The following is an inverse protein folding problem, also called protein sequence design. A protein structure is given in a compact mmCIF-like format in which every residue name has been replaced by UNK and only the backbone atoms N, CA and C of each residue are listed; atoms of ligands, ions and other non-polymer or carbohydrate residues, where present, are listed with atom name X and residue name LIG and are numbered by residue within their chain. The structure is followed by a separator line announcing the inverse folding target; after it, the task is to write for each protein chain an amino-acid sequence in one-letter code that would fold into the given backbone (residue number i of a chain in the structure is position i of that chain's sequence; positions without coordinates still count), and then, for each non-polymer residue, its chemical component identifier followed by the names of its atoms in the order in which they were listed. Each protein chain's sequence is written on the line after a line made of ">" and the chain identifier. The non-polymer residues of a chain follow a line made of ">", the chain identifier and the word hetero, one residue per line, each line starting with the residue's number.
data_IF_517681933137
#
_entry.id   IF_517681933137
#
_cell.length_a   1.000
_cell.length_b   1.000
_cell.length_c   1.000
_cell.angle_alpha   90.00
_cell.angle_beta   90.00
_cell.angle_gamma   90.00
#
_symmetry.space_group_name_H-M   'P 1'
#
loop_
_entity.id
_entity.type
_entity.pdbx_description
1 polymer ?
#
# COMPACT_ATOMS: atom_id res chain seq x y z
N UNK A 1 17.46 29.09 9.04
CA UNK A 1 17.16 29.69 8.59
C UNK A 1 16.53 28.18 7.53
N UNK A 2 15.16 27.79 8.30
CA UNK A 2 14.93 26.40 7.33
C UNK A 2 14.78 26.68 6.06
N UNK A 3 15.00 25.78 5.02
CA UNK A 3 15.13 25.60 3.99
C UNK A 3 14.79 24.07 3.60
N UNK A 4 13.92 23.90 2.44
CA UNK A 4 14.10 23.04 1.66
C UNK A 4 14.92 22.90 0.68
N UNK A 5 15.02 21.31 0.95
CA UNK A 5 16.24 20.91 0.56
C UNK A 5 15.54 19.85 -0.52
N UNK A 6 16.29 19.92 -1.99
CA UNK A 6 15.83 18.87 -3.19
C UNK A 6 17.25 18.74 -3.83
N UNK A 7 17.49 16.98 -4.15
CA UNK A 7 18.72 16.73 -4.81
C UNK A 7 17.76 15.44 -5.80
N UNK A 8 18.13 15.93 -7.00
CA UNK A 8 17.55 15.68 -7.92
C UNK A 8 19.21 14.92 -8.95
N UNK A 9 19.46 13.21 -8.93
CA UNK A 9 20.09 12.46 -9.91
C UNK A 9 19.63 11.83 -11.62
N UNK A 10 20.31 12.03 -12.11
CA UNK A 10 19.34 11.55 -13.20
C UNK A 10 20.44 11.32 -14.18
N UNK A 11 20.47 9.83 -14.46
CA UNK A 11 21.36 8.80 -15.30
C UNK A 11 20.77 7.95 -16.37
N UNK A 12 20.44 8.83 -17.90
CA UNK A 12 19.66 8.42 -18.87
C UNK A 12 18.85 8.81 -20.08
N UNK A 13 18.09 9.33 -20.20
CA UNK A 13 17.36 10.06 -21.59
C UNK A 13 15.80 9.59 -21.43
N UNK A 14 15.42 10.78 -21.74
CA UNK A 14 13.80 11.14 -21.24
C UNK A 14 13.56 11.08 -20.07
N UNK A 15 14.52 11.80 -19.45
CA UNK A 15 13.97 11.47 -17.59
C UNK A 15 13.12 13.04 -16.92
N UNK A 16 12.23 13.25 -16.96
CA UNK A 16 11.45 13.92 -16.36
C UNK A 16 11.10 13.71 -14.61
N UNK A 17 11.73 15.06 -13.86
CA UNK A 17 11.56 15.06 -12.51
C UNK A 17 10.89 16.38 -12.04
N UNK A 18 9.66 16.60 -12.24
CA UNK A 18 8.80 17.99 -11.07
C UNK A 18 8.75 17.82 -10.24
N UNK A 19 9.04 19.11 -9.41
CA UNK A 19 9.37 19.30 -7.97
C UNK A 19 8.68 20.39 -7.73
N UNK A 20 7.59 20.59 -6.70
CA UNK A 20 6.87 21.61 -6.08
C UNK A 20 6.54 21.67 -5.03
N UNK A 21 7.74 22.57 -3.66
CA UNK A 21 7.64 22.26 -2.42
C UNK A 21 7.30 23.50 -1.80
N UNK A 22 6.44 23.57 -0.85
CA UNK A 22 5.17 24.94 -0.44
C UNK A 22 5.43 24.41 1.41
N UNK A 23 6.51 25.22 1.55
CA UNK A 23 6.65 25.46 3.19
C UNK A 23 8.18 25.59 3.72
N UNK A 24 8.67 24.92 4.93
CA UNK A 24 10.21 24.78 5.17
C UNK A 24 10.32 23.52 5.80
N UNK A 25 11.53 23.09 5.80
CA UNK A 25 12.34 22.11 5.79
C UNK A 25 11.87 20.39 5.48
N UNK A 26 11.30 20.94 3.90
CA UNK A 26 11.08 19.57 3.29
C UNK A 26 12.28 19.04 3.08
N UNK A 27 12.43 17.90 2.57
CA UNK A 27 13.84 17.24 2.20
C UNK A 27 13.02 16.71 0.55
N UNK A 28 13.30 16.16 -0.72
CA UNK A 28 12.88 15.55 -1.57
C UNK A 28 14.52 15.30 -2.18
N UNK A 29 14.67 13.85 -2.05
CA UNK A 29 15.44 13.22 -2.87
C UNK A 29 15.03 12.15 -4.06
N UNK A 30 15.63 12.31 -5.70
CA UNK A 30 14.63 12.16 -6.20
C UNK A 30 16.45 11.37 -7.36
N UNK A 31 16.56 10.03 -7.64
CA UNK A 31 17.14 8.87 -8.27
C UNK A 31 16.13 8.51 -9.09
N UNK A 32 17.03 8.86 -10.53
CA UNK A 32 16.27 8.13 -12.04
C UNK A 32 17.49 7.37 -12.89
N UNK A 33 17.34 6.23 -13.21
CA UNK A 33 18.36 5.37 -13.91
C UNK A 33 17.76 5.00 -15.17
N UNK A 34 17.66 5.11 -15.81
CA UNK A 34 17.27 4.53 -17.62
C UNK A 34 16.57 5.26 -18.77
N UNK A 35 15.23 4.70 -19.03
CA UNK A 35 14.63 6.03 -20.17
C UNK A 35 13.10 6.12 -19.69
N UNK A 36 12.99 7.09 -20.64
CA UNK A 36 11.60 7.62 -20.16
C UNK A 36 10.78 7.43 -19.22
N UNK A 37 11.66 7.85 -17.99
CA UNK A 37 10.95 7.96 -16.49
C UNK A 37 9.91 9.09 -16.30
N UNK A 38 8.87 9.37 -15.34
CA UNK A 38 8.53 10.50 -15.02
C UNK A 38 8.34 10.47 -13.15
N UNK A 39 9.32 11.48 -12.90
CA UNK A 39 8.63 11.64 -11.27
C UNK A 39 7.96 12.89 -11.07
N UNK A 40 6.70 12.90 -10.49
CA UNK A 40 6.12 14.29 -9.81
C UNK A 40 6.11 14.64 -8.36
N UNK A 41 6.63 15.05 -7.90
CA UNK A 41 6.48 15.69 -6.23
C UNK A 41 5.61 16.86 -6.29
N UNK A 42 4.69 16.71 -5.40
CA UNK A 42 4.11 18.24 -4.66
C UNK A 42 4.14 17.75 -2.93
N UNK A 43 5.11 18.61 -2.96
CA UNK A 43 5.18 18.80 -0.97
C UNK A 43 4.62 19.73 -0.39
N UNK A 44 4.13 20.16 0.64
CA UNK A 44 3.80 21.20 1.02
C UNK A 44 3.25 21.31 2.98
N UNK A 45 3.36 22.08 3.70
CA UNK A 45 4.08 21.74 4.84
C UNK A 45 5.55 21.95 5.76
N UNK A 46 5.63 21.43 6.52
CA UNK A 46 6.69 21.63 7.03
C UNK A 46 7.70 19.85 7.74
N UNK A 47 8.55 19.79 7.32
CA UNK A 47 9.23 18.88 7.81
C UNK A 47 8.95 17.30 7.16
N UNK A 48 8.92 17.40 6.26
CA UNK A 48 7.97 16.19 5.32
C UNK A 48 9.61 15.61 4.93
N UNK A 49 9.62 14.48 4.19
CA UNK A 49 10.76 13.73 3.60
C UNK A 49 10.21 12.27 2.77
N UNK A 50 11.21 12.65 1.38
CA UNK A 50 10.90 12.00 0.28
C UNK A 50 11.95 11.42 0.15
N UNK A 51 11.99 10.03 -0.43
CA UNK A 51 13.15 9.37 -0.94
C UNK A 51 12.52 8.74 -2.30
N UNK A 52 13.05 8.69 -3.50
CA UNK A 52 12.36 8.25 -4.52
C UNK A 52 13.18 8.02 -5.68
N UNK A 53 13.39 6.62 -5.66
CA UNK A 53 14.10 5.98 -6.84
C UNK A 53 13.43 5.44 -7.94
N UNK A 54 14.16 5.49 -8.83
CA UNK A 54 13.44 4.80 -10.28
C UNK A 54 14.91 4.33 -11.20
N UNK A 55 14.29 2.58 -11.16
CA UNK A 55 15.47 2.03 -12.65
C UNK A 55 14.75 1.27 -13.43
N UNK A 56 15.05 1.29 -14.64
CA UNK A 56 14.68 1.04 -15.49
C UNK A 56 13.46 1.81 -16.88
N UNK A 57 12.84 1.31 -17.28
CA UNK A 57 11.93 2.32 -18.43
C UNK A 57 10.50 2.60 -17.75
N UNK A 58 10.01 3.85 -18.20
CA UNK A 58 8.56 3.95 -18.76
C UNK A 58 8.03 3.82 -17.56
N UNK A 59 8.57 4.22 -15.64
CA UNK A 59 8.20 4.23 -14.94
C UNK A 59 7.89 5.30 -14.56
N UNK A 60 6.80 5.41 -13.85
CA UNK A 60 6.03 6.74 -13.10
C UNK A 60 5.76 6.60 -11.46
N UNK A 61 6.69 7.28 -11.28
CA UNK A 61 6.06 7.47 -9.64
C UNK A 61 5.24 9.26 -9.52
N UNK A 62 4.25 9.09 -9.07
CA UNK A 62 3.36 10.14 -8.38
C UNK A 62 3.65 10.77 -6.89
N UNK A 63 3.83 11.48 -6.04
CA UNK A 63 3.74 11.28 -5.14
C UNK A 63 3.31 12.93 -4.18
N UNK A 64 1.99 12.81 -4.03
CA UNK A 64 1.77 14.30 -3.12
C UNK A 64 1.71 14.01 -1.49
N UNK A 65 2.39 15.18 -0.94
CA UNK A 65 2.42 15.21 0.50
C UNK A 65 2.21 16.57 1.27
N UNK A 66 1.15 16.64 2.13
CA UNK A 66 0.78 17.52 2.82
C UNK A 66 0.65 17.87 4.46
N UNK A 67 1.63 18.47 5.16
CA UNK A 67 0.98 18.52 6.45
C UNK A 67 2.65 18.43 7.44
N UNK A 68 3.12 17.82 8.52
CA UNK A 68 3.89 17.87 9.27
C UNK A 68 4.43 17.14 9.27
N UNK A 69 6.15 16.23 9.24
CA UNK A 69 6.58 15.41 9.56
C UNK A 69 6.26 14.14 9.05
N UNK A 70 5.86 14.19 7.78
CA UNK A 70 5.59 13.13 6.78
C UNK A 70 6.49 12.27 6.27
N UNK A 71 6.87 11.34 5.92
CA UNK A 71 7.96 10.29 5.39
C UNK A 71 7.32 9.57 4.26
N UNK A 72 8.05 9.28 3.37
CA UNK A 72 7.58 8.77 1.56
C UNK A 72 8.74 8.52 1.07
N UNK A 73 8.56 6.68 0.85
CA UNK A 73 9.52 6.05 0.02
C UNK A 73 9.35 5.29 -0.63
N UNK A 74 9.57 5.68 -1.99
CA UNK A 74 9.32 4.69 -3.19
C UNK A 74 10.52 4.37 -3.84
N UNK A 75 10.59 3.14 -4.32
CA UNK A 75 11.45 2.46 -5.24
C UNK A 75 10.74 1.47 -6.09
N UNK A 76 10.95 1.70 -7.43
CA UNK A 76 10.71 1.17 -8.61
C UNK A 76 11.44 0.70 -9.87
N UNK A 77 11.79 -0.93 -9.68
CA UNK A 77 12.53 -1.36 -10.97
C UNK A 77 12.02 -2.20 -11.84
N UNK A 78 12.52 -2.00 -13.07
CA UNK A 78 11.96 -2.52 -14.37
C UNK A 78 10.94 -1.51 -15.25
N UNK A 79 9.59 -2.15 -15.79
CA UNK A 79 9.26 -1.21 -16.74
C UNK A 79 8.15 -1.05 -17.10
N UNK A 80 7.11 0.15 -17.15
CA UNK A 80 5.86 0.71 -17.07
C UNK A 80 5.66 0.48 -15.67
N UNK A 81 5.88 0.50 -14.40
CA UNK A 81 5.38 -0.03 -12.93
C UNK A 81 5.04 2.07 -12.52
N UNK A 82 3.59 1.84 -12.40
CA UNK A 82 2.95 3.08 -11.65
C UNK A 82 3.17 2.84 -10.17
N UNK A 83 3.58 4.22 -9.74
CA UNK A 83 2.98 4.46 -8.01
C UNK A 83 2.99 5.45 -7.32
N UNK A 84 1.78 5.62 -6.85
CA UNK A 84 1.10 7.16 -6.50
C UNK A 84 0.61 6.87 -5.07
N UNK A 85 1.95 7.86 -4.47
CA UNK A 85 1.78 7.74 -2.74
C UNK A 85 0.64 9.50 -2.76
N UNK A 86 -0.27 9.36 -1.94
CA UNK A 86 -1.25 11.29 -1.50
C UNK A 86 -0.79 10.80 -0.12
N UNK A 87 -0.43 11.60 0.81
CA UNK A 87 -0.30 11.11 2.55
C UNK A 87 -0.37 12.85 2.85
N UNK A 88 -1.50 12.90 3.50
CA UNK A 88 -1.84 14.51 3.96
C UNK A 88 -2.41 13.76 5.63
N UNK A 89 -1.39 14.73 6.51
CA UNK A 89 -1.34 14.15 7.77
C UNK A 89 -0.68 14.76 8.44
N UNK A 90 0.29 14.28 9.85
CA UNK A 90 0.83 14.40 10.54
C UNK A 90 1.52 12.82 11.15
N UNK A 91 3.13 13.11 10.76
CA UNK A 91 4.01 12.16 11.08
C UNK A 91 3.49 10.61 10.69
N UNK A 92 3.28 10.66 9.68
CA UNK A 92 2.71 9.50 8.68
C UNK A 92 4.26 8.68 7.85
N UNK A 93 4.08 7.00 7.77
CA UNK A 93 5.00 6.80 6.89
C UNK A 93 3.97 5.95 6.26
N UNK A 94 4.86 6.38 4.79
CA UNK A 94 4.69 5.35 3.37
C UNK A 94 5.38 5.01 2.90
N UNK A 95 5.67 3.74 2.41
CA UNK A 95 6.83 2.82 1.67
C UNK A 95 6.15 2.29 0.43
N UNK A 96 6.43 2.38 -0.95
CA UNK A 96 6.36 1.53 -1.53
C UNK A 96 7.42 0.94 -2.51
N UNK A 97 7.23 -0.48 -2.69
CA UNK A 97 8.54 -1.27 -3.53
C UNK A 97 7.76 -1.79 -4.44
N UNK A 98 8.21 -1.68 -5.88
CA UNK A 98 7.72 -2.60 -7.06
C UNK A 98 9.27 -2.60 -8.00
N UNK A 99 8.90 -4.11 -8.01
CA UNK A 99 9.70 -4.92 -9.03
C UNK A 99 9.30 -5.69 -10.23
N UNK A 100 9.64 -5.28 -11.69
CA UNK A 100 9.00 -6.34 -13.10
C UNK A 100 8.13 -5.49 -13.71
N UNK A 101 7.34 -5.76 -14.67
CA UNK A 101 6.78 -4.85 -15.36
C UNK A 101 5.08 -4.22 -15.23
N UNK A 102 4.58 -3.37 -15.76
CA UNK A 102 3.23 -2.77 -15.55
C UNK A 102 2.37 -3.33 -14.16
N UNK A 103 3.60 -3.20 -12.98
CA UNK A 103 2.96 -3.28 -11.39
C UNK A 103 2.12 -1.89 -11.00
N UNK A 104 1.20 -1.53 -10.25
CA UNK A 104 0.67 -0.34 -10.15
C UNK A 104 0.13 -0.54 -8.68
N UNK A 105 0.97 0.51 -7.82
CA UNK A 105 1.34 0.47 -6.40
C UNK A 105 0.77 2.01 -6.04
N UNK A 106 -0.76 1.88 -5.46
CA UNK A 106 -1.43 3.01 -4.64
C UNK A 106 -2.08 2.92 -3.25
N UNK A 107 -0.78 4.16 -2.55
CA UNK A 107 -1.53 4.59 -1.13
C UNK A 107 -1.99 5.94 -0.86
N UNK A 108 -2.74 5.69 -0.10
CA UNK A 108 -3.57 7.31 0.52
C UNK A 108 -3.74 6.77 2.08
N UNK A 109 -3.11 8.03 2.59
CA UNK A 109 -3.01 8.23 4.01
C UNK A 109 -3.80 9.33 4.13
N UNK A 110 -4.79 8.99 4.79
CA UNK A 110 -6.18 10.71 4.21
C UNK A 110 -6.71 11.16 5.53
N UNK A 111 -6.50 12.49 5.49
CA UNK A 111 -7.42 12.76 6.67
C UNK A 111 -7.03 13.04 8.63
N UNK A 112 -6.09 14.22 8.75
CA UNK A 112 -5.71 14.42 10.15
C UNK A 112 -5.30 12.70 10.65
N UNK A 113 -4.14 11.85 9.82
CA UNK A 113 -3.77 11.16 10.34
C UNK A 113 -2.83 11.14 11.21
N UNK A 114 -2.69 11.10 12.61
CA UNK A 114 -1.34 11.02 13.04
C UNK A 114 -0.63 10.23 13.57
N UNK A 115 0.35 9.70 12.86
CA UNK A 115 1.06 8.33 12.75
C UNK A 115 0.30 7.32 11.85
N UNK A 116 0.95 6.15 11.37
CA UNK A 116 0.43 5.20 10.34
C UNK A 116 1.61 4.13 9.75
N UNK A 117 1.75 3.27 9.52
CA UNK A 117 2.18 3.04 8.29
C UNK A 117 1.83 2.25 7.13
N UNK A 118 2.21 2.48 6.13
CA UNK A 118 1.81 1.43 4.93
C UNK A 118 2.90 1.27 4.48
N UNK A 119 2.88 -0.27 3.94
CA UNK A 119 3.97 -0.62 3.11
C UNK A 119 3.62 -1.52 2.30
N UNK A 120 3.62 -1.35 0.88
CA UNK A 120 3.55 -2.22 -0.36
C UNK A 120 4.70 -2.44 -1.14
N UNK A 121 5.05 -3.75 -1.38
CA UNK A 121 5.76 -4.71 -1.92
C UNK A 121 4.73 -5.59 -2.61
N UNK A 122 5.97 -5.66 -4.57
CA UNK A 122 5.17 -5.76 -5.44
C UNK A 122 6.50 -6.56 -6.31
N UNK A 123 6.61 -7.85 -6.52
CA UNK A 123 7.68 -8.64 -7.16
C UNK A 123 7.01 -9.28 -8.08
N UNK A 124 6.52 -9.51 -9.26
CA UNK A 124 6.45 -9.69 -10.87
C UNK A 124 5.56 -8.80 -11.95
N UNK A 125 4.80 -9.19 -12.32
CA UNK A 125 4.23 -8.89 -13.44
C UNK A 125 2.71 -8.44 -13.29
N UNK A 126 1.96 -6.92 -13.92
CA UNK A 126 0.83 -7.20 -13.71
C UNK A 126 -0.07 -7.14 -12.01
N UNK A 127 0.86 -6.43 -11.17
CA UNK A 127 0.36 -6.90 -9.70
C UNK A 127 -0.33 -5.16 -9.64
N UNK A 128 -1.41 -5.11 -8.88
CA UNK A 128 -2.21 -4.11 -8.30
C UNK A 128 -2.08 -3.85 -6.65
N UNK A 129 -1.68 -3.16 -6.31
CA UNK A 129 -1.45 -3.05 -4.83
C UNK A 129 -2.42 -1.78 -4.57
N UNK A 130 -3.09 -1.62 -3.79
CA UNK A 130 -4.00 -0.28 -3.18
C UNK A 130 -4.44 -0.24 -1.88
N UNK A 131 -3.90 0.87 -0.75
CA UNK A 131 -4.41 0.79 0.83
C UNK A 131 -5.08 1.99 0.75
N UNK A 132 -5.91 2.13 1.50
CA UNK A 132 -6.94 3.52 1.66
C UNK A 132 -6.97 3.48 3.46
N UNK A 133 -6.06 4.55 3.96
CA UNK A 133 -6.07 4.27 5.71
C UNK A 133 -6.85 5.99 5.51
N UNK A 134 -8.24 5.97 6.04
CA UNK A 134 -8.75 7.21 5.65
C UNK A 134 -9.28 7.53 7.45
N UNK A 135 -9.07 8.63 7.28
CA UNK A 135 -9.21 9.27 8.87
C UNK A 135 -9.10 8.21 10.31
N UNK A 136 -8.09 8.39 11.22
CA UNK A 136 -7.62 7.82 12.48
C UNK A 136 -6.09 7.92 12.58
N UNK A 137 -5.98 7.25 13.76
CA UNK A 137 -4.78 7.23 14.28
C UNK A 137 -3.87 5.75 14.61
N UNK A 138 -2.84 5.86 14.01
CA UNK A 138 -2.01 4.64 14.40
C UNK A 138 -2.25 3.57 13.34
N UNK A 139 -2.82 3.75 12.48
CA UNK A 139 -3.57 2.44 11.36
C UNK A 139 -2.07 1.75 10.66
N UNK A 140 -2.04 0.82 10.70
CA UNK A 140 -1.04 -0.41 9.43
C UNK A 140 -1.46 -0.95 8.70
N UNK A 141 -0.93 -0.94 7.80
CA UNK A 141 -1.22 -1.68 6.31
C UNK A 141 0.00 -2.25 5.95
N UNK A 142 -0.16 -3.76 5.72
CA UNK A 142 1.27 -4.33 5.21
C UNK A 142 0.91 -4.69 4.21
N UNK A 143 1.38 -5.14 2.77
CA UNK A 143 0.39 -5.71 1.46
C UNK A 143 1.64 -6.18 0.45
N UNK A 144 1.84 -7.76 0.37
CA UNK A 144 2.90 -8.29 -0.58
C UNK A 144 2.70 -8.88 -1.00
N UNK A 145 3.05 -8.99 -2.59
CA UNK A 145 2.35 -9.31 -3.66
C UNK A 145 3.49 -10.47 -4.32
N UNK A 146 3.84 -11.60 -4.77
CA UNK A 146 4.80 -12.31 -5.39
C UNK A 146 4.29 -13.32 -6.65
N UNK A 147 4.42 -12.86 -7.71
CA UNK A 147 4.01 -13.41 -9.20
C UNK A 147 3.47 -12.34 -9.83
N UNK A 148 2.24 -13.22 -10.47
CA UNK A 148 1.83 -11.93 -11.70
C UNK A 148 0.15 -11.74 -11.41
N UNK A 149 -0.36 -10.73 -11.51
CA UNK A 149 -1.59 -10.52 -11.91
C UNK A 149 -2.21 -10.36 -10.85
N UNK A 150 -1.90 -10.53 -9.67
CA UNK A 150 -2.28 -10.44 -8.01
C UNK A 150 -3.11 -9.29 -7.84
N UNK A 151 -3.75 -8.88 -7.07
CA UNK A 151 -4.67 -7.87 -6.39
C UNK A 151 -4.70 -7.79 -5.05
N UNK A 152 -4.24 -6.67 -4.61
CA UNK A 152 -4.70 -6.36 -2.95
C UNK A 152 -5.06 -5.17 -2.67
N UNK A 153 -6.26 -4.93 -1.90
CA UNK A 153 -6.66 -4.01 -1.65
C UNK A 153 -7.09 -4.00 0.21
N UNK A 154 -6.37 -2.90 0.41
CA UNK A 154 -7.28 -2.55 2.12
C UNK A 154 -7.56 -1.19 2.29
N UNK A 155 -8.30 -1.32 3.06
CA UNK A 155 -9.42 0.03 3.72
C UNK A 155 -9.57 -0.03 4.84
N UNK A 156 -9.01 1.42 5.91
CA UNK A 156 -8.96 1.16 7.28
C UNK A 156 -9.37 2.43 7.35
N UNK A 157 -10.65 2.50 7.99
CA UNK A 157 -12.11 3.47 8.40
C UNK A 157 -11.89 3.86 10.00
N UNK A 158 -10.81 4.36 10.71
CA UNK A 158 -10.78 4.83 12.33
C UNK A 158 -9.33 4.31 12.85
N UNK A 159 -9.07 3.97 13.86
CA UNK A 159 -8.04 4.23 14.68
C UNK A 159 -7.51 2.85 15.09
N UNK A 160 -6.29 2.69 14.70
CA UNK A 160 -5.37 1.51 15.67
C UNK A 160 -5.67 0.50 14.76
N UNK A 161 -5.44 0.25 13.60
CA UNK A 161 -6.28 -1.34 12.84
C UNK A 161 -4.81 -1.83 12.25
N UNK A 162 -4.77 -3.34 11.97
CA UNK A 162 -4.23 -3.62 11.34
C UNK A 162 -4.28 -4.67 10.24
N UNK A 163 -3.86 -4.28 9.46
CA UNK A 163 -4.25 -5.30 7.86
C UNK A 163 -3.21 -5.64 7.35
N UNK A 164 -2.70 -7.00 7.05
CA UNK A 164 -2.14 -7.46 6.64
C UNK A 164 -2.63 -8.32 5.28
N UNK A 165 -2.14 -8.29 3.79
CA UNK A 165 -1.98 -8.98 2.92
C UNK A 165 -0.47 -9.67 2.10
N UNK A 166 -0.67 -10.94 2.31
CA UNK A 166 0.23 -11.93 2.04
C UNK A 166 0.07 -12.59 0.34
N UNK A 167 -0.02 -12.49 -0.82
CA UNK A 167 -0.41 -13.09 -2.04
C UNK A 167 0.92 -13.70 -2.61
N UNK A 168 1.36 -15.08 -2.99
CA UNK A 168 2.14 -15.86 -3.74
C UNK A 168 1.58 -16.35 -4.70
N UNK A 169 1.90 -16.62 -5.98
CA UNK A 169 1.05 -17.18 -7.22
C UNK A 169 1.29 -15.70 -8.15
N UNK A 170 -0.34 -16.31 -8.72
CA UNK A 170 -0.83 -15.55 -9.77
C UNK A 170 -2.27 -15.21 -9.75
N UNK A 171 -3.20 -14.58 -10.51
CA UNK A 171 -4.55 -14.15 -10.13
C UNK A 171 -4.96 -14.17 -9.14
N UNK A 172 -4.30 -14.17 -7.92
CA UNK A 172 -4.85 -14.19 -6.13
C UNK A 172 -5.09 -12.35 -6.47
N UNK A 173 -6.52 -12.16 -5.45
CA UNK A 173 -7.17 -11.05 -4.66
C UNK A 173 -7.82 -11.31 -3.63
N UNK A 174 -7.36 -10.45 -2.82
CA UNK A 174 -7.70 -10.02 -1.69
C UNK A 174 -8.39 -8.60 -1.32
N UNK A 175 -9.36 -8.25 -0.20
CA UNK A 175 -9.99 -7.64 0.10
C UNK A 175 -9.65 -6.85 1.46
N UNK A 176 -9.24 -6.69 2.34
CA UNK A 176 -9.61 -6.06 3.67
C UNK A 176 -10.33 -4.66 3.37
N UNK A 177 -11.42 -4.74 4.47
CA UNK A 177 -12.01 -3.52 4.70
C UNK A 177 -12.45 -3.53 6.34
N UNK A 178 -11.65 -2.81 7.32
CA UNK A 178 -12.20 -2.28 8.54
C UNK A 178 -12.74 -0.96 8.73
N UNK A 179 -13.83 -1.13 9.83
CA UNK A 179 -14.07 0.03 10.52
C UNK A 179 -14.17 0.16 12.02
N UNK A 180 -13.62 1.47 12.57
CA UNK A 180 -13.70 1.40 13.99
C UNK A 180 -12.65 1.22 14.21
N UNK A 181 -12.44 0.33 15.25
CA UNK A 181 -10.69 0.52 16.66
C UNK A 181 -10.35 -0.75 16.53
N UNK A 182 -8.70 -0.92 16.84
CA UNK A 182 -8.18 -2.06 17.59
C UNK A 182 -8.73 -3.86 16.16
N UNK A 183 -9.19 -3.53 15.47
CA UNK A 183 -9.17 -4.64 14.34
C UNK A 183 -7.81 -4.89 13.98
N UNK A 184 -7.91 -6.05 13.87
CA UNK A 184 -6.68 -7.15 13.42
C UNK A 184 -7.11 -8.07 11.95
N UNK A 185 -6.79 -7.65 10.83
CA UNK A 185 -7.67 -8.87 9.22
C UNK A 185 -5.85 -9.15 9.05
N UNK A 186 -5.77 -10.28 8.38
CA UNK A 186 -4.89 -10.65 8.19
C UNK A 186 -5.23 -12.09 6.64
N UNK A 187 -4.51 -12.00 5.54
CA UNK A 187 -4.91 -12.89 4.46
C UNK A 187 -3.72 -13.11 3.91
N UNK A 188 -3.24 -14.34 3.36
CA UNK A 188 -2.21 -15.35 3.42
C UNK A 188 -2.94 -16.23 2.07
N UNK A 189 -2.52 -15.84 0.79
CA UNK A 189 -3.16 -16.52 -0.34
C UNK A 189 -1.67 -17.15 -1.03
N UNK A 190 -1.98 -18.55 -1.41
CA UNK A 190 -0.57 -19.16 -2.32
C UNK A 190 -1.20 -19.85 -3.31
N UNK A 191 -1.09 -19.84 -4.21
CA UNK A 191 -0.94 -20.83 -5.60
C UNK A 191 -1.80 -20.20 -6.96
N UNK A 192 -3.40 -19.66 -7.47
CA UNK A 192 -3.54 -19.43 -8.42
C UNK A 192 -5.46 -19.20 -8.23
N UNK A 193 -5.66 -18.00 -8.65
CA UNK A 193 -7.36 -17.76 -8.39
C UNK A 193 -7.76 -17.65 -7.16
N UNK A 194 -7.08 -17.37 -6.34
CA UNK A 194 -7.88 -17.55 -4.59
C UNK A 194 -8.60 -15.86 -4.55
N UNK A 195 -9.55 -16.14 -3.85
CA UNK A 195 -10.24 -15.08 -3.59
C UNK A 195 -10.39 -14.95 -1.82
N UNK A 196 -10.16 -13.69 -1.37
CA UNK A 196 -10.70 -13.54 -0.53
C UNK A 196 -11.23 -12.39 0.19
N UNK A 197 -11.72 -12.02 1.12
CA UNK A 197 -12.25 -11.10 1.83
C UNK A 197 -12.24 -10.97 2.97
N UNK A 198 -11.86 -10.39 4.12
CA UNK A 198 -12.09 -9.88 5.33
C UNK A 198 -13.11 -8.49 5.77
N UNK A 199 -14.01 -8.05 6.12
CA UNK A 199 -14.73 -7.23 6.89
C UNK A 199 -15.12 -7.01 7.89
N UNK A 200 -14.44 -6.33 8.99
CA UNK A 200 -14.55 -6.23 10.36
C UNK A 200 -15.20 -4.59 10.60
N UNK A 201 -16.44 -4.79 11.67
CA UNK A 201 -17.20 -3.62 11.80
C UNK A 201 -17.05 -3.64 13.52
N UNK A 202 -16.50 -2.78 14.62
CA UNK A 202 -16.84 -2.69 15.44
C UNK A 202 -15.02 -2.48 16.53
N UNK A 203 -15.13 -3.22 17.41
CA UNK A 203 -13.83 -2.82 18.09
C UNK A 203 -13.17 -4.11 18.83
N UNK A 204 -12.02 -4.28 18.36
CA UNK A 204 -11.07 -5.79 18.94
C UNK A 204 -11.11 -7.33 18.46
N UNK A 205 -11.89 -6.74 16.79
CA UNK A 205 -12.12 -7.73 16.05
C UNK A 205 -11.00 -8.58 15.40
N UNK A 206 -10.63 -9.65 15.10
CA UNK A 206 -9.45 -10.83 14.53
C UNK A 206 -9.93 -11.90 13.38
N UNK A 207 -9.55 -11.42 12.49
CA UNK A 207 -9.94 -11.50 11.17
C UNK A 207 -8.68 -12.64 10.47
N UNK A 208 -8.61 -13.61 10.31
CA UNK A 208 -7.57 -14.72 9.32
C UNK A 208 -7.97 -15.26 8.08
N UNK A 209 -7.71 -15.11 7.02
CA UNK A 209 -7.91 -15.93 6.16
C UNK A 209 -6.27 -16.61 5.31
N UNK A 210 -6.27 -17.93 5.46
CA UNK A 210 -5.20 -18.91 4.93
C UNK A 210 -5.91 -19.64 3.78
N UNK A 211 -5.12 -19.44 2.50
CA UNK A 211 -5.58 -20.22 1.39
C UNK A 211 -4.56 -20.87 0.71
N UNK A 212 -4.58 -22.26 0.83
CA UNK A 212 -3.74 -23.15 -0.33
C UNK A 212 -3.96 -23.47 -1.58
N UNK A 213 -3.88 -23.39 -3.07
CA UNK A 213 -4.01 -23.81 -4.00
C UNK A 213 -4.95 -23.18 -4.92
N UNK A 214 -5.68 -23.27 -5.65
CA UNK A 214 -6.65 -23.07 -6.64
C UNK A 214 -7.99 -22.55 -6.62
N UNK A 215 -8.35 -21.42 -7.32
CA UNK A 215 -9.87 -20.80 -7.31
C UNK A 215 -10.79 -21.39 -5.95
N UNK A 216 -10.04 -21.01 -4.52
CA UNK A 216 -10.60 -21.28 -3.24
C UNK A 216 -10.87 -19.46 -3.34
N UNK A 217 -12.50 -19.54 -2.58
CA UNK A 217 -13.31 -18.73 -2.15
C UNK A 217 -13.22 -18.45 -0.57
N UNK A 218 -12.74 -17.66 0.37
CA UNK A 218 -13.29 -16.91 1.74
C UNK A 218 -13.58 -15.37 2.03
N UNK A 219 -14.59 -15.85 3.20
CA UNK A 219 -14.82 -14.58 3.20
C UNK A 219 -15.08 -14.48 4.95
N UNK A 220 -14.41 -13.75 5.20
CA UNK A 220 -15.23 -13.58 7.10
C UNK A 220 -15.49 -11.90 7.38
N UNK A 221 -16.91 -11.70 8.00
CA UNK A 221 -17.66 -10.35 8.10
C UNK A 221 -17.94 -11.13 9.48
N UNK A 222 -17.43 -9.93 10.46
CA UNK A 222 -17.50 -9.92 11.87
C UNK A 222 -18.05 -8.81 11.96
N UNK A 223 -19.22 -8.17 12.67
CA UNK A 223 -20.02 -6.81 13.07
C UNK A 223 -19.77 -7.11 14.97
N UNK A 224 -19.74 -6.14 15.71
CA UNK A 224 -19.34 -6.23 16.95
C UNK A 224 -18.06 -6.10 17.81
N UNK A 225 -18.05 -6.84 19.21
CA UNK A 225 -17.12 -6.40 19.43
C UNK A 225 -16.12 -7.47 20.08
N UNK A 226 -14.76 -7.99 19.90
CA UNK A 226 -13.83 -9.13 20.66
C UNK A 226 -14.69 -10.26 19.83
N UNK A 227 -14.65 -10.07 18.14
CA UNK A 227 -14.89 -11.08 17.51
C UNK A 227 -13.63 -11.91 17.16
N UNK A 228 -13.78 -13.33 16.42
CA UNK A 228 -12.32 -14.00 16.20
C UNK A 228 -12.62 -14.91 15.09
N UNK A 229 -12.20 -15.06 14.30
CA UNK A 229 -12.65 -15.77 12.80
C UNK A 229 -11.43 -16.18 12.29
N UNK A 230 -11.04 -17.49 12.15
CA UNK A 230 -10.02 -17.77 11.03
C UNK A 230 -10.67 -18.86 10.23
N UNK A 231 -10.76 -18.85 9.25
CA UNK A 231 -10.39 -19.79 7.87
C UNK A 231 -9.26 -20.27 7.14
N UNK A 232 -8.74 -21.37 7.22
CA UNK A 232 -8.25 -22.02 6.73
C UNK A 232 -8.87 -23.21 5.58
N UNK A 233 -8.32 -22.76 3.97
CA UNK A 233 -8.66 -23.73 3.33
C UNK A 233 -7.58 -24.09 2.35
N UNK A 234 -7.38 -25.19 1.95
CA UNK A 234 -6.67 -26.22 1.12
C UNK A 234 -7.27 -27.03 0.48
N UNK A 235 -6.28 -27.18 -1.13
CA UNK A 235 -7.39 -27.68 -1.99
C UNK A 235 -7.59 -26.48 -3.50
N UNK A 236 -8.72 -26.86 -3.92
CA UNK A 236 -9.05 -26.25 -5.04
C UNK A 236 -11.09 -25.96 -5.41
N UNK A 237 -11.10 -25.23 -5.76
CA UNK A 237 -13.31 -24.95 -5.88
C UNK A 237 -13.14 -25.14 -4.23
N UNK A 238 -13.19 -23.95 -3.13
CA UNK A 238 -13.55 -24.28 -1.85
C UNK A 238 -14.06 -23.38 -1.55
N UNK A 239 -15.44 -22.95 -0.93
CA UNK A 239 -16.01 -22.14 -0.47
C UNK A 239 -16.25 -21.82 0.74
N UNK A 240 -16.14 -20.78 1.85
CA UNK A 240 -16.23 -21.14 3.10
C UNK A 240 -16.89 -18.99 3.50
N UNK A 241 -17.53 -18.91 3.80
CA UNK A 241 -18.28 -17.47 4.61
C UNK A 241 -18.26 -17.47 6.00
N UNK A 242 -18.03 -16.93 6.90
CA UNK A 242 -18.14 -16.97 8.34
C UNK A 242 -18.47 -15.36 8.40
N UNK A 243 -19.70 -15.67 9.08
CA UNK A 243 -20.61 -14.51 9.65
C UNK A 243 -20.99 -14.59 10.97
N UNK A 244 -20.18 -13.44 11.64
CA UNK A 244 -20.30 -13.44 12.96
C UNK A 244 -21.33 -11.68 13.91
N UNK A 245 -22.40 -12.00 13.85
CA UNK A 245 -23.29 -10.53 14.18
C UNK A 245 -22.95 -10.40 16.18
#
# INVERSE_FOLDING_TARGET
>A
MAQNELTIEQVGTQLVAEVNQVGHDNLTEISQRGTTQMVQVMQSGSDNGNYLDQEGAANVINLEQAGTGNYSMQFQGGEFNTASIQQIGIDGYVYIEQFGTSNIAQAFQLGNTIGGSLEQFQWGDFNVARVDQIAGMNNVAWQAQYGDGNVAEALQMGNSMWAVSYQEGSLNATAIVQYGTNNYAETEQYGTMNLNSIVQGGSGNLGYIGQWGNNNVAAILQNGNNRNAVVTQVGSFNAIIVNQK
#
